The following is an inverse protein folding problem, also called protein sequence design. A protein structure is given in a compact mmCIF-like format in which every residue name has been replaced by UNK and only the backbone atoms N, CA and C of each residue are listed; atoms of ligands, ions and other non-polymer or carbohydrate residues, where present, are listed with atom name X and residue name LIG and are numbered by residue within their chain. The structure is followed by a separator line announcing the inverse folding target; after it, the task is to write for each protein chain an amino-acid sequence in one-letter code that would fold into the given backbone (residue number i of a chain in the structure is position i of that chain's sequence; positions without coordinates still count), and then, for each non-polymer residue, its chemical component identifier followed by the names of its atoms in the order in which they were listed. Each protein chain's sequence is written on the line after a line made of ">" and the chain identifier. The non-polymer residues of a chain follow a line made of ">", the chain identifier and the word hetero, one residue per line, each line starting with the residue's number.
data_IF_857755391846
#
_entry.id   IF_857755391846
#
_cell.length_a   1.000
_cell.length_b   1.000
_cell.length_c   1.000
_cell.angle_alpha   90.00
_cell.angle_beta   90.00
_cell.angle_gamma   90.00
#
_symmetry.space_group_name_H-M   'P 1'
#
loop_
_entity.id
_entity.type
_entity.pdbx_description
1 polymer ?
#
# COMPACT_ATOMS: atom_id res chain seq x y z
N UNK A 1 19.21 -7.61 1.87
CA UNK A 1 18.61 -7.14 0.87
C UNK A 1 17.23 -7.39 0.75
N UNK A 2 16.49 -6.43 0.85
CA UNK A 2 15.09 -6.42 0.51
C UNK A 2 14.34 -6.15 -0.93
N UNK A 3 13.52 -7.70 -1.38
CA UNK A 3 12.98 -7.24 -2.52
C UNK A 3 11.29 -6.79 -2.47
N UNK A 4 10.74 -5.75 -3.09
CA UNK A 4 9.54 -5.89 -3.33
C UNK A 4 9.08 -5.42 -4.65
N UNK A 5 7.74 -5.43 -4.23
CA UNK A 5 7.25 -5.76 -5.86
C UNK A 5 6.92 -7.06 -6.45
N UNK A 6 5.80 -7.90 -7.66
CA UNK A 6 5.46 -8.69 -7.82
C UNK A 6 6.34 -9.93 -8.14
N UNK A 7 6.17 -10.97 -7.73
CA UNK A 7 7.03 -12.23 -7.85
C UNK A 7 6.04 -13.29 -9.12
N UNK A 8 6.90 -13.35 -10.16
CA UNK A 8 6.67 -14.36 -10.85
C UNK A 8 6.69 -15.80 -10.75
N UNK A 9 6.26 -16.47 -11.51
CA UNK A 9 5.78 -17.94 -11.22
C UNK A 9 7.80 -18.41 -11.06
N UNK A 10 8.53 -19.43 -10.26
CA UNK A 10 9.70 -19.49 -9.91
C UNK A 10 10.06 -20.88 -10.92
N UNK A 11 8.64 -21.26 -11.41
CA UNK A 11 9.47 -22.80 -12.02
C UNK A 11 9.52 -22.99 -13.55
N UNK A 12 9.12 -21.23 -14.33
CA UNK A 12 9.49 -20.68 -15.34
C UNK A 12 10.33 -19.84 -15.27
N UNK A 13 12.16 -20.32 -15.68
CA UNK A 13 13.00 -19.47 -15.53
C UNK A 13 12.47 -18.07 -16.55
N UNK A 14 12.62 -16.70 -16.23
CA UNK A 14 12.32 -15.63 -17.03
C UNK A 14 12.90 -14.37 -16.52
N UNK A 15 13.13 -13.62 -17.38
CA UNK A 15 13.75 -12.18 -17.32
C UNK A 15 12.94 -11.66 -16.41
N UNK A 16 11.41 -11.47 -16.88
CA UNK A 16 10.44 -10.61 -15.33
C UNK A 16 10.25 -11.08 -14.29
N UNK A 17 11.48 -12.47 -13.49
CA UNK A 17 11.60 -12.29 -12.52
C UNK A 17 12.43 -10.74 -11.75
N UNK A 18 13.66 -10.30 -13.00
CA UNK A 18 14.58 -9.76 -12.36
C UNK A 18 13.74 -8.36 -12.16
N UNK A 19 12.83 -8.11 -12.39
CA UNK A 19 11.74 -7.07 -12.42
C UNK A 19 11.14 -6.75 -10.99
N UNK A 20 12.08 -6.64 -9.84
CA UNK A 20 11.93 -6.57 -8.59
C UNK A 20 12.63 -5.20 -7.96
N UNK A 21 12.26 -4.24 -7.03
CA UNK A 21 13.14 -3.23 -6.32
C UNK A 21 13.72 -4.21 -5.65
N UNK A 22 15.18 -3.64 -5.77
CA UNK A 22 16.35 -4.10 -4.54
C UNK A 22 16.36 -3.23 -3.61
N UNK A 23 16.09 -3.43 -2.15
CA UNK A 23 16.66 -2.30 -1.43
C UNK A 23 18.08 -2.91 -0.49
N UNK A 24 18.77 -2.05 -0.03
CA UNK A 24 19.59 -2.63 1.04
C UNK A 24 18.95 -2.84 2.34
N UNK A 25 17.95 -2.07 2.96
CA UNK A 25 17.12 -2.12 4.16
C UNK A 25 15.83 -1.99 3.74
N UNK A 26 14.98 -2.39 5.09
CA UNK A 26 13.59 -1.92 4.52
C UNK A 26 13.10 -0.55 4.96
N UNK A 27 13.88 0.69 5.24
CA UNK A 27 13.22 1.70 5.90
C UNK A 27 13.66 2.77 4.43
N UNK A 28 12.73 3.19 4.08
CA UNK A 28 12.24 4.46 3.40
C UNK A 28 12.38 5.79 3.51
N UNK A 29 13.38 6.94 2.64
CA UNK A 29 13.16 7.71 3.12
C UNK A 29 11.74 8.73 3.02
N UNK A 30 11.42 9.80 3.24
CA UNK A 30 10.53 10.64 2.36
C UNK A 30 10.17 10.82 0.92
N UNK A 31 11.53 11.05 0.36
CA UNK A 31 12.21 11.45 -0.73
C UNK A 31 11.55 10.06 -1.81
N UNK A 32 11.79 9.01 -1.44
CA UNK A 32 11.68 7.10 -2.16
C UNK A 32 10.39 7.43 -1.94
N UNK A 33 9.56 7.57 -0.81
CA UNK A 33 8.04 7.56 -0.89
C UNK A 33 7.57 8.66 -1.79
N UNK A 34 8.01 9.72 -1.89
CA UNK A 34 7.13 10.53 -2.87
C UNK A 34 7.21 10.00 -4.31
N UNK A 35 8.74 9.46 -4.64
CA UNK A 35 8.65 8.72 -5.80
C UNK A 35 7.76 7.25 -5.66
N UNK A 36 7.48 6.54 -5.21
CA UNK A 36 6.97 5.27 -4.70
C UNK A 36 5.29 5.88 -5.02
N UNK A 37 4.50 6.86 -4.39
CA UNK A 37 3.47 7.10 -5.07
C UNK A 37 3.09 7.64 -5.88
N UNK A 38 4.21 8.20 -6.50
CA UNK A 38 4.08 8.92 -8.43
C UNK A 38 3.99 7.96 -9.25
N UNK A 39 4.48 6.80 -9.18
CA UNK A 39 4.14 5.80 -10.04
C UNK A 39 3.01 5.17 -10.43
N UNK A 40 2.69 5.44 -11.50
CA UNK A 40 1.41 4.72 -12.33
C UNK A 40 0.43 6.01 -12.92
N UNK A 41 1.21 7.46 -12.46
CA UNK A 41 0.77 8.83 -13.16
C UNK A 41 0.09 9.24 -12.36
N UNK A 42 0.01 9.22 -10.69
CA UNK A 42 -0.44 10.70 -9.92
C UNK A 42 0.99 11.29 -10.06
N UNK A 43 0.68 12.43 -10.46
CA UNK A 43 1.87 13.46 -10.77
C UNK A 43 2.49 13.54 -9.30
N UNK A 44 3.48 13.46 -8.99
CA UNK A 44 3.90 14.30 -7.88
C UNK A 44 3.94 16.20 -7.30
N UNK A 45 2.96 16.14 -6.12
CA UNK A 45 2.98 17.66 -5.78
C UNK A 45 4.07 18.52 -5.94
N UNK A 46 5.25 18.07 -6.38
CA UNK A 46 6.16 18.74 -6.74
C UNK A 46 7.11 18.81 -7.85
N UNK A 47 6.97 19.06 -9.07
CA UNK A 47 7.91 18.70 -10.71
C UNK A 47 9.26 18.68 -10.38
N UNK A 48 9.69 17.44 -9.81
CA UNK A 48 11.26 17.31 -10.38
C UNK A 48 10.98 16.26 -11.31
N UNK A 49 11.60 16.72 -12.56
CA UNK A 49 11.81 15.10 -13.43
C UNK A 49 12.14 13.86 -13.26
N UNK A 50 11.51 12.77 -13.06
CA UNK A 50 11.66 11.71 -12.96
C UNK A 50 11.87 11.31 -14.23
N UNK A 51 13.25 10.90 -14.57
CA UNK A 51 13.76 10.60 -15.63
C UNK A 51 13.48 9.49 -15.61
N UNK A 52 12.34 8.67 -16.38
CA UNK A 52 11.74 7.06 -16.65
C UNK A 52 13.15 6.33 -17.43
N UNK A 53 13.62 5.77 -16.59
CA UNK A 53 15.10 4.99 -17.07
C UNK A 53 14.82 3.19 -17.01
N UNK A 54 13.85 3.31 -16.26
CA UNK A 54 13.71 1.55 -16.16
C UNK A 54 12.00 1.35 -16.01
N UNK A 55 11.74 -0.02 -16.51
CA UNK A 55 10.60 -0.48 -16.17
C UNK A 55 9.57 -1.12 -14.71
N UNK A 56 10.36 -0.55 -13.94
CA UNK A 56 10.16 -0.32 -12.49
C UNK A 56 9.57 0.92 -12.34
N UNK A 57 9.41 2.18 -13.25
CA UNK A 57 8.71 3.36 -13.25
C UNK A 57 7.78 3.04 -14.42
N UNK A 58 7.40 1.66 -14.61
CA UNK A 58 5.83 1.70 -15.04
C UNK A 58 4.85 1.07 -14.53
N UNK A 59 5.18 0.57 -12.86
CA UNK A 59 4.73 0.23 -11.76
C UNK A 59 3.47 0.92 -11.82
N UNK A 60 2.33 0.43 -11.00
CA UNK A 60 1.34 1.30 -10.52
C UNK A 60 1.18 1.40 -8.57
N UNK A 61 0.85 2.66 -8.24
CA UNK A 61 1.13 2.11 -6.79
C UNK A 61 -0.47 2.71 -6.30
N UNK A 62 -0.93 2.67 -5.55
CA UNK A 62 -2.49 2.69 -4.64
C UNK A 62 -1.90 2.77 -3.64
N UNK A 63 -2.39 4.20 -3.03
CA UNK A 63 -2.75 4.29 -1.30
C UNK A 63 -3.72 4.25 -0.94
N UNK A 64 -3.72 3.39 0.18
CA UNK A 64 -4.95 2.53 0.74
C UNK A 64 -4.84 3.80 2.63
N UNK A 65 -5.80 4.42 2.63
CA UNK A 65 -5.82 5.10 3.94
C UNK A 65 -6.20 4.58 4.76
N UNK A 66 -5.38 4.56 5.81
CA UNK A 66 -5.74 3.77 7.08
C UNK A 66 -6.25 4.36 7.98
N UNK A 67 -7.03 6.33 7.91
CA UNK A 67 -7.39 6.39 8.94
C UNK A 67 -9.02 6.67 9.16
N UNK A 68 -9.88 6.21 10.22
CA UNK A 68 -11.24 6.50 10.34
C UNK A 68 -12.21 7.90 10.42
N UNK A 69 -12.93 8.25 9.67
CA UNK A 69 -13.63 9.72 10.06
C UNK A 69 -14.57 9.12 11.45
N UNK A 70 -14.41 10.69 12.05
CA UNK A 70 -15.12 10.53 13.25
C UNK A 70 -16.78 11.09 13.11
N UNK A 71 -17.16 11.38 12.08
CA UNK A 71 -18.21 12.32 11.78
C UNK A 71 -19.37 11.44 11.12
N UNK A 72 -19.27 10.24 10.83
CA UNK A 72 -20.23 9.39 10.64
C UNK A 72 -21.33 9.11 11.79
N UNK A 73 -22.46 9.42 11.44
CA UNK A 73 -23.73 8.73 11.72
C UNK A 73 -24.02 9.09 13.75
N UNK A 74 -24.88 9.71 14.28
CA UNK A 74 -25.84 9.60 15.55
C UNK A 74 -26.32 8.22 16.14
N UNK A 75 -25.85 7.36 15.15
CA UNK A 75 -25.96 5.57 15.91
C UNK A 75 -24.82 5.60 16.93
N UNK A 76 -25.63 5.14 17.84
CA UNK A 76 -24.68 4.48 19.28
C UNK A 76 -23.85 2.51 18.57
N UNK A 77 -23.07 3.07 17.40
CA UNK A 77 -22.39 2.11 17.20
C UNK A 77 -21.33 1.67 17.76
N UNK A 78 -20.81 0.52 18.68
CA UNK A 78 -19.72 0.35 19.14
C UNK A 78 -18.02 0.78 18.39
N UNK A 79 -17.19 1.49 18.58
CA UNK A 79 -15.64 1.63 18.22
C UNK A 79 -15.11 0.83 17.55
N UNK A 80 -15.95 -0.25 18.01
CA UNK A 80 -15.28 -1.84 17.40
C UNK A 80 -15.80 -2.46 16.66
N UNK A 81 -17.14 -2.13 15.95
CA UNK A 81 -17.91 -2.41 15.10
C UNK A 81 -17.12 -1.66 13.71
N UNK A 82 -17.20 -0.53 14.21
CA UNK A 82 -16.46 0.98 12.85
C UNK A 82 -15.50 0.12 12.81
N UNK A 83 -14.54 0.04 13.16
CA UNK A 83 -13.23 -0.33 13.00
C UNK A 83 -13.22 -1.91 12.18
N UNK A 84 -14.32 -2.74 12.45
CA UNK A 84 -14.10 -3.95 11.84
C UNK A 84 -14.79 -3.60 10.41
N UNK A 85 -15.83 -2.85 10.52
CA UNK A 85 -15.91 -2.88 9.15
C UNK A 85 -15.09 -1.80 8.54
N UNK A 86 -14.27 -1.02 8.61
CA UNK A 86 -12.99 -0.62 7.71
C UNK A 86 -12.31 -1.01 7.92
N UNK A 87 -11.90 -2.16 8.23
CA UNK A 87 -10.90 -2.71 8.35
C UNK A 87 -10.87 -3.99 6.84
N UNK A 88 -12.30 -3.92 7.13
CA UNK A 88 -12.76 -4.96 5.84
C UNK A 88 -13.05 -3.99 4.90
N UNK A 89 -13.70 -3.04 4.59
CA UNK A 89 -13.62 -2.58 3.54
C UNK A 89 -12.05 -1.84 3.33
N UNK A 90 -11.10 -1.77 3.86
CA UNK A 90 -9.58 -1.69 3.83
C UNK A 90 -9.25 -2.84 2.85
N UNK A 91 -9.40 -4.09 3.37
CA UNK A 91 -8.95 -5.63 2.92
C UNK A 91 -9.40 -5.70 1.41
N UNK A 92 -11.00 -5.32 1.40
CA UNK A 92 -11.69 -5.63 0.24
C UNK A 92 -10.93 -4.22 -1.18
N UNK A 93 -10.54 -2.77 -0.55
CA UNK A 93 -10.17 -2.06 -1.67
C UNK A 93 -8.93 -2.61 -1.71
N UNK A 94 -7.90 -2.89 -0.78
CA UNK A 94 -6.57 -3.85 -1.59
C UNK A 94 -6.60 -4.74 -2.38
N UNK A 95 -7.54 -5.89 -2.44
CA UNK A 95 -7.94 -6.88 -2.80
C UNK A 95 -8.19 -6.82 -4.32
N UNK A 96 -9.60 -5.47 -4.29
CA UNK A 96 -10.01 -5.03 -5.50
C UNK A 96 -8.88 -4.37 -6.50
N UNK A 97 -7.97 -3.53 -6.19
CA UNK A 97 -6.74 -2.95 -6.49
C UNK A 97 -5.80 -3.91 -6.92
N UNK A 98 -5.88 -4.78 -6.79
CA UNK A 98 -4.96 -5.86 -7.05
C UNK A 98 -5.10 -6.52 -7.93
N UNK A 99 -6.42 -6.83 -8.68
CA UNK A 99 -7.13 -8.00 -9.23
C UNK A 99 -7.78 -7.20 -10.40
N UNK A 100 -8.29 -5.92 -10.09
CA UNK A 100 -8.80 -5.44 -11.59
C UNK A 100 -7.89 -3.87 -12.07
N UNK A 101 -7.60 -3.63 -11.20
CA UNK A 101 -6.19 -2.50 -11.55
C UNK A 101 -5.41 -2.49 -11.68
N UNK A 102 -4.34 -4.21 -11.46
CA UNK A 102 -3.22 -4.59 -11.56
C UNK A 102 -1.88 -3.46 -11.37
N UNK A 103 -2.61 -3.20 -9.76
CA UNK A 103 -1.62 -2.45 -9.15
C UNK A 103 -0.34 -3.45 -8.84
N UNK A 104 1.07 -3.09 -8.14
CA UNK A 104 2.56 -3.75 -8.09
C UNK A 104 2.31 -3.20 -6.87
N UNK A 105 2.07 -1.84 -6.05
CA UNK A 105 2.13 -1.50 -5.01
C UNK A 105 1.39 -1.08 -3.80
N UNK A 106 0.89 -1.88 -3.06
CA UNK A 106 0.04 -1.07 -2.09
C UNK A 106 0.59 -0.35 -1.08
N UNK A 107 0.78 1.16 -0.61
CA UNK A 107 0.95 1.89 0.45
C UNK A 107 -0.14 2.28 0.77
N UNK A 108 -0.17 1.33 2.39
CA UNK A 108 -0.99 1.74 3.47
C UNK A 108 -0.37 2.89 4.41
N UNK A 109 -0.99 3.93 4.64
CA UNK A 109 -1.10 5.65 5.09
C UNK A 109 -1.49 5.67 6.37
N UNK A 110 -1.44 5.82 7.08
CA UNK A 110 -1.65 6.95 8.24
C UNK A 110 -1.80 7.88 8.31
N UNK A 111 -1.19 8.92 6.88
CA UNK A 111 -0.91 9.90 7.22
C UNK A 111 -1.82 11.19 7.37
N UNK A 112 -2.83 10.55 6.58
CA UNK A 112 -4.23 11.41 6.70
C UNK A 112 -5.19 12.30 8.13
N UNK A 113 -4.36 11.31 9.24
CA UNK A 113 -5.10 11.59 10.10
C UNK A 113 -4.84 13.17 10.76
N UNK A 114 -5.81 13.64 11.38
CA UNK A 114 -6.69 14.68 11.56
C UNK A 114 -7.54 14.71 12.93
N UNK A 115 -7.75 15.77 13.30
CA UNK A 115 -9.05 16.12 14.96
C UNK A 115 -9.96 15.24 14.03
N UNK A 116 -10.34 15.13 13.11
CA UNK A 116 -11.70 14.67 12.24
C UNK A 116 -11.46 13.03 11.87
N UNK A 117 -9.79 12.51 11.72
CA UNK A 117 -9.76 11.12 11.18
C UNK A 117 -8.96 10.75 11.84
N UNK A 118 -8.93 9.79 12.82
CA UNK A 118 -7.98 8.89 13.62
C UNK A 118 -7.42 7.82 12.77
N UNK A 119 -5.98 7.90 13.10
CA UNK A 119 -5.52 6.56 12.73
C UNK A 119 -5.35 5.43 12.73
N UNK A 120 -5.97 4.61 12.27
CA UNK A 120 -6.00 2.95 12.66
C UNK A 120 -4.18 2.38 13.01
N UNK A 121 -4.20 1.91 14.00
CA UNK A 121 -2.77 1.05 14.12
C UNK A 121 -2.21 0.63 12.89
N UNK A 122 -1.26 1.30 12.38
CA UNK A 122 -0.55 0.72 11.43
C UNK A 122 -0.24 -0.78 11.03
N UNK A 123 0.21 -1.66 12.18
CA UNK A 123 0.46 -2.46 12.74
C UNK A 123 -1.04 -3.56 12.19
N UNK A 124 -1.88 -3.16 12.58
CA UNK A 124 -3.20 -3.75 12.34
C UNK A 124 -4.21 -3.77 11.64
N UNK A 125 -3.77 -2.77 10.12
CA UNK A 125 -3.97 -2.19 8.91
C UNK A 125 -3.39 -3.09 8.02
N UNK A 126 -1.58 -3.27 8.25
CA UNK A 126 -0.75 -3.67 7.29
C UNK A 126 -1.06 -5.59 7.99
N UNK A 127 -1.42 -5.68 8.78
CA UNK A 127 -1.86 -7.66 9.17
C UNK A 127 -2.80 -7.95 8.18
N UNK A 128 -4.56 -7.31 8.95
CA UNK A 128 -5.60 -7.33 8.15
C UNK A 128 -4.98 -7.42 6.54
N UNK A 129 -4.59 -6.74 6.08
CA UNK A 129 -4.49 -6.71 4.27
C UNK A 129 -3.45 -8.13 4.35
N UNK A 130 -2.62 -8.00 4.68
CA UNK A 130 -1.50 -8.98 4.37
C UNK A 130 -2.24 -10.44 4.55
N UNK A 131 -2.88 -10.98 5.57
CA UNK A 131 -3.66 -11.78 6.07
C UNK A 131 -4.68 -11.68 4.65
N UNK A 132 -5.70 -10.93 4.32
CA UNK A 132 -6.62 -10.88 3.33
C UNK A 132 -6.16 -11.30 2.12
N UNK A 133 -5.21 -11.02 1.71
CA UNK A 133 -4.03 -11.05 0.42
C UNK A 133 -3.62 -12.36 0.30
N UNK A 134 -3.35 -13.02 1.30
CA UNK A 134 -2.50 -14.33 1.31
C UNK A 134 -3.65 -15.32 1.18
N UNK A 135 -4.58 -15.04 1.71
CA UNK A 135 -5.80 -16.24 2.22
C UNK A 135 -6.40 -16.30 0.52
N UNK A 136 -6.52 -15.18 -0.27
CA UNK A 136 -6.79 -14.81 -1.57
C UNK A 136 -5.38 -15.26 -2.82
N UNK A 137 -4.48 -15.65 -2.45
CA UNK A 137 -3.52 -15.99 -3.17
C UNK A 137 -2.84 -14.79 -4.10
N UNK A 138 -3.19 -13.59 -3.03
CA UNK A 138 -2.92 -11.92 -4.47
C UNK A 138 -1.48 -11.65 -3.59
N UNK A 139 -0.71 -11.98 -1.88
CA UNK A 139 -0.04 -11.57 -1.94
C UNK A 139 1.38 -11.36 -2.36
N UNK A 140 1.79 -12.54 -3.41
CA UNK A 140 2.82 -12.87 -4.57
C UNK A 140 2.53 -12.14 -5.24
N UNK A 141 1.43 -11.05 -6.25
CA UNK A 141 1.32 -9.84 -7.25
C UNK A 141 1.87 -8.94 -6.90
N UNK A 142 1.93 -8.28 -5.50
CA UNK A 142 1.92 -6.90 -5.02
C UNK A 142 3.38 -6.78 -4.03
N UNK A 143 3.84 -5.56 -3.84
CA UNK A 143 4.60 -5.17 -2.55
C UNK A 143 3.64 -4.42 -1.73
N UNK A 144 3.99 -4.17 -0.75
CA UNK A 144 3.33 -3.77 0.33
C UNK A 144 3.78 -2.97 0.88
N UNK A 145 3.42 -1.42 1.50
CA UNK A 145 4.45 -0.49 1.93
C UNK A 145 3.62 0.31 2.95
N UNK A 146 4.22 0.02 4.22
CA UNK A 146 3.43 0.68 5.32
C UNK A 146 4.52 2.14 5.44
N UNK A 147 3.42 3.15 5.35
CA UNK A 147 3.91 4.56 5.83
C UNK A 147 3.30 5.08 7.06
N UNK A 148 3.94 5.55 8.00
CA UNK A 148 3.00 5.68 9.40
C UNK A 148 4.16 6.67 10.21
N UNK A 149 3.24 7.18 10.90
CA UNK A 149 3.49 8.39 11.97
C UNK A 149 3.88 7.73 13.16
N UNK A 150 3.55 6.48 13.69
CA UNK A 150 3.36 5.92 14.67
C UNK A 150 5.35 5.36 14.97
N UNK A 151 6.00 5.37 14.30
CA UNK A 151 6.95 4.46 14.08
C UNK A 151 7.96 5.22 15.48
N UNK A 152 8.65 4.75 16.25
CA UNK A 152 9.94 5.43 17.03
C UNK A 152 11.09 4.06 17.17
#
# INVERSE_FOLDING_TARGET
>A
MCPIGPQKNILIPSRAQTHRLWLANPILSLKDMALLRSLGGNPPSQPEEVKITSTVLSWRSVILDATLSVHEGSEKVSLGSKLFHFLQDLCDKAENAVLHDSVDLLIISDRASSRDRLPVPILLAVGAVHQRLVRRELRMRVGIIAETGESK
#
